data_IF_325672325303
#
_entry.id   IF_325672325303
#
_cell.length_a   1.000
_cell.length_b   1.000
_cell.length_c   1.000
_cell.angle_alpha   90.00
_cell.angle_beta   90.00
_cell.angle_gamma   90.00
#
_symmetry.space_group_name_H-M   'P 1'
#
loop_
_entity.id
_entity.type
_entity.pdbx_description
1 polymer ?
#
# COMPACT_ATOMS: atom_id res chain seq x y z
N UNK A 1 -35.19 11.48 2.07
CA UNK A 1 -33.24 10.43 1.60
C UNK A 1 -32.55 10.71 2.80
N UNK A 2 -32.11 9.84 3.92
CA UNK A 2 -31.76 9.52 5.01
C UNK A 2 -30.59 10.03 4.84
N UNK A 3 -30.30 11.08 5.35
CA UNK A 3 -27.89 11.67 5.75
C UNK A 3 -27.82 10.72 6.89
N UNK A 4 -27.14 10.16 6.47
CA UNK A 4 -26.14 8.86 7.91
C UNK A 4 -24.88 10.02 7.76
N UNK A 5 -25.15 10.76 8.71
CA UNK A 5 -23.75 11.79 9.09
C UNK A 5 -23.11 10.56 9.48
N UNK A 6 -22.15 10.13 9.70
CA UNK A 6 -20.96 9.46 10.36
C UNK A 6 -19.63 10.76 11.20
N UNK A 7 -19.59 10.01 12.33
CA UNK A 7 -18.20 11.37 12.89
C UNK A 7 -17.07 10.96 12.10
N UNK A 8 -16.13 12.44 12.41
CA UNK A 8 -14.43 12.26 11.75
C UNK A 8 -14.04 11.30 12.35
N UNK A 9 -14.55 11.15 14.09
CA UNK A 9 -13.45 10.17 14.95
C UNK A 9 -14.51 9.19 14.56
N UNK A 10 -14.98 8.56 13.83
CA UNK A 10 -15.46 6.73 14.22
C UNK A 10 -15.06 6.01 13.58
N UNK A 11 -14.84 4.99 14.42
CA UNK A 11 -14.70 4.23 13.63
C UNK A 11 -15.17 3.62 12.32
N UNK A 12 -14.29 3.35 11.37
CA UNK A 12 -15.20 3.28 9.87
C UNK A 12 -14.54 1.33 9.78
N UNK A 13 -15.74 0.58 9.25
CA UNK A 13 -15.68 -0.99 9.52
C UNK A 13 -16.19 -1.02 8.13
N UNK A 14 -15.48 -0.88 6.62
CA UNK A 14 -16.47 -1.52 5.59
C UNK A 14 -16.03 -3.06 5.21
N UNK A 15 -17.29 -3.76 5.19
CA UNK A 15 -16.91 -5.30 5.16
C UNK A 15 -18.14 -5.31 3.85
N UNK A 16 -17.40 -6.00 2.45
CA UNK A 16 -17.93 -6.08 1.04
C UNK A 16 -18.00 -7.44 0.72
N UNK A 17 -19.01 -8.61 0.74
CA UNK A 17 -18.80 -9.79 0.03
C UNK A 17 -19.52 -9.52 -1.45
N UNK A 18 -18.30 -10.02 -2.58
CA UNK A 18 -18.64 -9.51 -3.93
C UNK A 18 -19.66 -11.06 -4.26
N UNK A 19 -21.19 -10.69 -4.83
CA UNK A 19 -21.56 -11.16 -4.98
C UNK A 19 -21.17 -11.85 -6.82
N UNK A 20 -21.35 -13.01 -7.35
CA UNK A 20 -20.94 -13.25 -8.31
C UNK A 20 -21.68 -13.16 -9.62
N UNK A 21 -23.05 -12.64 -8.88
CA UNK A 21 -24.20 -12.15 -10.45
C UNK A 21 -23.42 -10.85 -11.02
N UNK A 22 -22.78 -10.04 -10.19
CA UNK A 22 -22.27 -8.80 -10.97
C UNK A 22 -20.63 -8.43 -11.41
N UNK A 23 -20.44 -7.63 -11.69
CA UNK A 23 -18.88 -7.53 -12.42
C UNK A 23 -18.15 -7.16 -11.43
N UNK A 24 -16.99 -7.36 -10.58
CA UNK A 24 -16.49 -7.09 -9.69
C UNK A 24 -15.96 -5.63 -9.51
N UNK A 25 -16.17 -4.98 -10.86
CA UNK A 25 -15.62 -3.50 -10.41
C UNK A 25 -16.68 -2.61 -9.92
N UNK A 26 -17.68 -3.09 -9.77
CA UNK A 26 -18.79 -2.39 -9.45
C UNK A 26 -18.57 -2.92 -7.91
N UNK A 27 -18.23 -3.30 -7.45
CA UNK A 27 -17.82 -3.29 -5.40
C UNK A 27 -16.87 -2.70 -5.51
N UNK A 28 -15.70 -2.68 -6.55
CA UNK A 28 -14.95 -1.48 -6.28
C UNK A 28 -15.08 -0.16 -6.38
N UNK A 29 -16.11 0.35 -7.56
CA UNK A 29 -16.09 1.66 -7.27
C UNK A 29 -17.38 1.76 -6.42
N UNK A 30 -18.48 0.87 -5.54
CA UNK A 30 -18.88 1.08 -4.86
C UNK A 30 -18.49 1.41 -3.31
N UNK A 31 -17.43 0.68 -3.01
CA UNK A 31 -16.71 1.27 -2.16
C UNK A 31 -15.58 2.69 -1.88
N UNK A 32 -15.39 2.93 -3.46
CA UNK A 32 -14.50 4.42 -4.03
C UNK A 32 -15.42 5.20 -3.17
N UNK A 33 -16.76 4.90 -3.91
CA UNK A 33 -17.87 5.91 -3.61
C UNK A 33 -18.27 6.04 -2.09
N UNK A 34 -18.45 5.55 -1.26
CA UNK A 34 -18.82 5.12 -0.11
C UNK A 34 -17.68 5.81 0.66
N UNK A 35 -16.37 6.23 0.46
CA UNK A 35 -15.14 6.53 1.24
C UNK A 35 -15.21 7.83 0.91
N UNK A 36 -15.19 7.97 -0.61
CA UNK A 36 -15.27 9.52 -0.72
C UNK A 36 -16.05 10.23 -0.70
N UNK A 37 -17.49 9.89 -0.32
CA UNK A 37 -18.54 10.65 0.36
C UNK A 37 -17.91 10.76 1.53
N UNK A 38 -17.72 9.93 2.57
CA UNK A 38 -17.53 9.84 3.62
C UNK A 38 -16.91 11.04 3.90
N UNK A 39 -15.60 11.00 3.19
CA UNK A 39 -14.05 12.34 3.64
C UNK A 39 -14.92 13.57 3.18
N UNK A 40 -15.76 13.51 1.69
CA UNK A 40 -15.62 14.78 1.16
C UNK A 40 -17.36 15.56 2.17
N UNK A 41 -18.21 14.77 2.74
CA UNK A 41 -19.11 15.13 3.91
C UNK A 41 -18.38 15.70 5.06
N UNK A 42 -17.37 15.38 5.59
CA UNK A 42 -16.53 15.66 6.37
C UNK A 42 -16.20 16.50 6.27
N UNK A 43 -15.27 17.10 5.07
CA UNK A 43 -14.19 18.06 4.78
C UNK A 43 -15.39 19.77 4.72
N UNK A 44 -16.62 19.03 4.16
CA UNK A 44 -17.42 20.39 4.49
C UNK A 44 -18.25 20.75 5.43
N UNK A 45 -18.88 19.91 6.07
CA UNK A 45 -19.78 20.20 7.30
C UNK A 45 -18.64 20.89 8.23
N UNK A 46 -17.35 20.55 8.49
CA UNK A 46 -16.77 21.48 9.56
C UNK A 46 -16.03 22.47 9.44
N UNK A 47 -16.07 23.06 8.27
CA UNK A 47 -15.56 24.13 7.49
C UNK A 47 -14.36 24.46 8.29
N UNK A 48 -13.81 24.05 9.07
CA UNK A 48 -11.82 23.72 9.18
C UNK A 48 -11.87 22.84 8.47
N UNK A 49 -10.42 22.87 8.05
CA UNK A 49 -9.58 21.81 7.22
C UNK A 49 -9.68 20.62 7.67
N UNK A 50 -10.47 19.88 7.65
CA UNK A 50 -10.65 18.63 8.18
C UNK A 50 -9.32 17.95 9.13
N UNK A 51 -8.81 18.39 10.27
CA UNK A 51 -8.16 17.74 11.13
C UNK A 51 -8.11 16.37 11.34
N UNK A 52 -8.87 15.22 9.97
CA UNK A 52 -8.64 14.09 10.19
C UNK A 52 -7.21 13.52 10.70
N UNK A 53 -6.91 13.47 11.53
CA UNK A 53 -5.32 13.15 12.35
C UNK A 53 -4.83 11.94 11.19
N UNK A 54 -3.77 12.03 10.18
CA UNK A 54 -3.32 11.50 9.33
C UNK A 54 -2.94 10.42 9.81
N UNK A 55 -3.54 8.99 9.55
CA UNK A 55 -3.01 7.62 9.92
C UNK A 55 -1.54 7.27 9.91
N UNK A 56 -0.54 6.80 10.85
CA UNK A 56 0.50 6.66 11.02
C UNK A 56 0.95 5.59 10.79
N UNK A 57 0.11 4.47 10.76
CA UNK A 57 -0.17 3.09 10.06
C UNK A 57 -0.80 2.56 9.26
N UNK A 58 -0.43 1.61 8.51
CA UNK A 58 -0.88 1.01 7.43
C UNK A 58 -0.89 -0.39 6.87
N UNK A 59 -2.02 -1.50 7.02
CA UNK A 59 -1.62 -3.07 6.92
C UNK A 59 -2.77 -2.74 5.55
N UNK A 60 -2.05 -3.73 4.73
CA UNK A 60 -3.11 -3.84 3.45
C UNK A 60 -2.46 -6.04 3.20
N UNK A 61 -3.42 -6.80 3.35
CA UNK A 61 -3.41 -7.75 3.26
C UNK A 61 -4.39 -8.97 2.07
N UNK A 62 -3.66 -9.72 1.37
CA UNK A 62 -4.80 -10.28 0.39
C UNK A 62 -4.32 -11.98 0.68
N UNK A 63 -5.77 -12.44 0.77
CA UNK A 63 -5.44 -13.62 1.12
C UNK A 63 -6.25 -14.44 0.27
N UNK A 64 -5.79 -15.19 -0.73
CA UNK A 64 -6.24 -15.93 -1.97
C UNK A 64 -8.23 -16.48 -2.21
N UNK A 65 -7.89 -16.67 -1.00
CA UNK A 65 -9.46 -17.55 -0.29
C UNK A 65 -10.50 -16.91 0.38
N UNK A 66 -10.05 -15.51 0.73
CA UNK A 66 -10.50 -14.65 1.98
C UNK A 66 -11.04 -13.04 1.31
N UNK A 67 -9.86 -12.58 0.24
CA UNK A 67 -10.19 -11.56 -0.41
C UNK A 67 -9.19 -10.37 0.40
N UNK A 68 -9.08 -9.74 0.12
CA UNK A 68 -8.52 -7.99 0.39
C UNK A 68 -8.51 -7.59 1.79
N UNK A 69 -7.72 -7.09 2.25
CA UNK A 69 -8.12 -6.06 3.57
C UNK A 69 -6.96 -5.00 3.46
N UNK A 70 -7.68 -3.81 3.97
CA UNK A 70 -6.93 -2.70 4.33
C UNK A 70 -7.23 -1.78 5.55
N UNK A 71 -6.38 -1.98 6.42
CA UNK A 71 -6.51 -1.39 7.99
C UNK A 71 -5.42 -0.22 7.95
N UNK A 72 -6.44 0.87 8.56
CA UNK A 72 -5.53 2.07 8.72
C UNK A 72 -5.64 2.56 10.41
N UNK A 73 -4.86 3.20 10.88
CA UNK A 73 -4.82 3.47 12.54
C UNK A 73 -3.68 4.68 13.01
N UNK A 74 -3.80 4.49 14.80
CA UNK A 74 -2.57 5.81 14.69
C UNK A 74 -1.72 4.54 16.32
N UNK A 75 -1.14 4.45 15.75
CA UNK A 75 0.32 4.25 16.82
C UNK A 75 1.74 4.64 16.35
N UNK A 76 2.61 4.41 17.23
CA UNK A 76 3.66 4.30 17.26
C UNK A 76 4.36 3.39 16.52
N UNK A 77 5.19 3.29 15.58
CA UNK A 77 6.41 2.08 14.52
C UNK A 77 6.23 0.88 16.01
N UNK A 78 6.50 -0.04 15.36
CA UNK A 78 6.21 -1.58 16.21
C UNK A 78 5.35 -1.61 17.33
N UNK A 79 4.45 -0.72 18.02
CA UNK A 79 3.34 -0.65 18.38
C UNK A 79 2.23 -1.30 17.99
N UNK A 80 1.53 -2.21 19.12
CA UNK A 80 0.64 -2.78 18.49
C UNK A 80 -0.75 -1.52 18.90
N UNK A 81 -1.63 -2.12 17.74
CA UNK A 81 -2.90 -1.13 17.42
C UNK A 81 -3.88 -1.58 17.06
N UNK A 82 -4.76 -0.56 17.35
CA UNK A 82 -6.36 -0.83 16.54
C UNK A 82 -6.78 -0.45 15.65
N UNK A 83 -7.33 -0.60 14.45
CA UNK A 83 -7.65 -0.31 13.09
C UNK A 83 -8.76 1.11 13.38
N UNK A 84 -8.68 2.06 12.99
CA UNK A 84 -10.08 3.07 12.70
C UNK A 84 -10.69 2.76 11.48
N UNK A 85 -9.81 2.75 10.68
CA UNK A 85 -10.71 2.12 9.34
C UNK A 85 -10.38 0.93 8.99
N UNK A 86 -11.14 -0.35 8.67
CA UNK A 86 -10.86 -1.48 8.30
C UNK A 86 -11.84 -1.78 7.19
N UNK A 87 -11.31 -2.02 5.92
CA UNK A 87 -12.12 -2.01 4.60
C UNK A 87 -11.67 -3.40 4.38
N UNK A 88 -12.50 -4.55 4.11
CA UNK A 88 -12.60 -5.92 3.91
C UNK A 88 -13.42 -5.75 2.28
N UNK A 89 -13.03 -6.45 1.21
CA UNK A 89 -13.91 -6.91 0.49
C UNK A 89 -13.33 -8.28 -0.31
N UNK A 90 -14.34 -9.21 0.19
CA UNK A 90 -14.32 -11.02 -0.42
C UNK A 90 -14.70 -11.06 -1.27
N UNK A 91 -13.78 -12.04 -2.18
CA UNK A 91 -14.33 -12.62 -3.45
C UNK A 91 -14.42 -14.17 -3.56
N UNK A 92 -14.96 -14.63 -4.92
CA UNK A 92 -14.85 -16.30 -5.16
C UNK A 92 -13.14 -16.31 -5.38
N UNK A 93 -12.55 -17.27 -4.58
CA UNK A 93 -11.25 -17.68 -5.23
C UNK A 93 -11.12 -17.71 -6.69
N UNK A 94 -10.47 -16.65 -7.58
CA UNK A 94 -10.03 -16.93 -8.97
C UNK A 94 -9.18 -15.78 -8.88
N UNK A 95 -8.29 -16.29 -10.45
CA UNK A 95 -7.23 -15.24 -10.74
C UNK A 95 -7.93 -13.42 -10.69
N UNK A 96 -9.07 -13.34 -10.80
CA UNK A 96 -9.63 -12.05 -11.64
C UNK A 96 -9.44 -11.43 -10.12
N UNK A 97 -10.20 -11.58 -9.09
CA UNK A 97 -10.16 -11.47 -7.58
C UNK A 97 -8.42 -10.72 -7.04
N UNK A 98 -7.27 -10.73 -7.69
CA UNK A 98 -6.22 -10.15 -7.48
C UNK A 98 -6.07 -8.87 -8.37
N UNK A 99 -6.27 -8.69 -9.72
CA UNK A 99 -6.41 -7.34 -10.44
C UNK A 99 -7.23 -6.45 -9.86
N UNK A 100 -8.57 -7.20 -9.02
CA UNK A 100 -9.46 -6.03 -8.98
C UNK A 100 -8.72 -5.75 -6.96
N UNK A 101 -8.36 -6.33 -6.50
CA UNK A 101 -7.67 -6.32 -5.40
C UNK A 101 -6.85 -5.14 -5.41
N UNK A 102 -5.75 -5.25 -6.31
CA UNK A 102 -4.90 -4.05 -6.91
C UNK A 102 -5.82 -2.66 -6.92
N UNK A 103 -6.45 -3.18 -7.77
CA UNK A 103 -7.28 -2.02 -8.40
C UNK A 103 -7.98 -1.31 -7.23
N UNK A 104 -8.55 -1.97 -5.98
CA UNK A 104 -9.17 -1.51 -4.71
C UNK A 104 -8.32 -0.68 -4.42
N UNK A 105 -7.05 -0.75 -3.64
CA UNK A 105 -6.47 -0.69 -3.07
C UNK A 105 -5.57 0.90 -3.88
N UNK A 106 -5.75 0.95 -5.08
CA UNK A 106 -5.26 1.97 -5.96
C UNK A 106 -5.85 3.25 -5.92
N UNK A 107 -7.18 3.20 -5.64
CA UNK A 107 -8.09 3.73 -5.32
C UNK A 107 -8.26 4.37 -4.03
N UNK A 108 -8.74 3.32 -3.32
CA UNK A 108 -8.32 3.75 -1.77
C UNK A 108 -7.44 4.87 -1.06
N UNK A 109 -6.02 3.75 -1.43
CA UNK A 109 -4.64 4.70 -1.14
C UNK A 109 -4.54 6.11 -1.36
N UNK A 110 -4.93 6.82 -2.40
CA UNK A 110 -4.81 8.25 -2.76
C UNK A 110 -5.66 9.10 -2.27
N UNK A 111 -7.03 8.53 -1.87
CA UNK A 111 -8.06 9.09 -1.01
C UNK A 111 -8.09 9.53 0.66
N UNK A 112 -7.10 8.43 1.36
CA UNK A 112 -6.94 8.39 2.52
C UNK A 112 -5.73 9.23 3.18
N UNK A 113 -5.10 10.16 2.64
CA UNK A 113 -3.76 11.39 2.62
C UNK A 113 -2.66 10.56 3.46
N UNK A 114 -2.30 9.14 3.21
CA UNK A 114 -1.23 8.55 3.53
C UNK A 114 0.28 9.20 4.00
N UNK A 115 0.26 10.93 3.94
CA UNK A 115 1.69 10.85 3.71
C UNK A 115 2.09 11.12 5.31
N UNK A 116 1.39 10.78 6.32
CA UNK A 116 1.96 10.40 7.48
C UNK A 116 2.40 9.05 7.77
N UNK A 117 2.11 8.03 7.27
CA UNK A 117 2.53 7.11 7.18
C UNK A 117 3.53 6.21 7.80
N UNK A 118 4.28 6.24 8.91
CA UNK A 118 5.42 5.58 9.05
C UNK A 118 5.25 3.85 9.63
N UNK A 119 4.71 3.11 9.57
CA UNK A 119 4.99 1.80 9.26
C UNK A 119 3.94 1.32 8.55
N UNK A 120 4.47 0.31 7.45
CA UNK A 120 3.68 -0.08 6.39
C UNK A 120 3.69 -1.67 6.64
N UNK A 121 2.61 -2.36 6.26
CA UNK A 121 2.35 -3.87 6.09
C UNK A 121 1.70 -4.26 5.02
N UNK A 122 2.75 -5.09 4.19
CA UNK A 122 2.01 -5.46 3.15
C UNK A 122 1.94 -6.95 2.93
N UNK A 123 1.28 -8.32 2.74
CA UNK A 123 0.91 -9.39 2.80
C UNK A 123 -0.20 -9.89 1.73
N UNK A 124 0.81 -10.68 1.37
CA UNK A 124 0.04 -11.76 0.01
C UNK A 124 0.08 -11.51 -1.22
N UNK A 125 -0.65 -12.43 -2.51
CA UNK A 125 -0.19 -12.30 -3.90
C UNK A 125 -0.55 -11.16 -4.68
N UNK A 126 -0.05 -10.45 -3.99
CA UNK A 126 -0.56 -8.91 -5.20
C UNK A 126 0.13 -7.90 -5.27
N UNK A 127 0.55 -7.12 -5.99
CA UNK A 127 1.90 -6.01 -5.45
C UNK A 127 3.37 -6.87 -6.39
N UNK A 128 2.66 -7.95 -7.38
CA UNK A 128 3.89 -8.85 -8.22
C UNK A 128 5.17 -7.06 -8.49
N UNK A 129 4.58 -6.42 -9.30
CA UNK A 129 5.14 -5.43 -9.94
C UNK A 129 5.80 -4.21 -9.53
N UNK A 130 6.81 -3.78 -9.49
CA UNK A 130 7.19 -2.28 -9.37
C UNK A 130 6.34 -1.03 -9.51
N UNK A 131 5.64 -0.92 -10.65
CA UNK A 131 5.36 0.18 -10.75
C UNK A 131 4.03 0.07 -9.96
N UNK A 132 3.32 -1.04 -9.74
CA UNK A 132 2.28 -0.72 -8.85
C UNK A 132 2.55 0.36 -7.54
N UNK A 133 3.73 -0.21 -6.69
CA UNK A 133 4.65 -0.13 -5.67
C UNK A 133 4.58 2.12 -5.72
N UNK A 134 5.50 1.84 -6.88
CA UNK A 134 5.46 3.61 -6.61
C UNK A 134 4.04 4.21 -7.46
N UNK A 135 3.38 3.68 -8.26
CA UNK A 135 1.88 4.38 -8.14
C UNK A 135 1.24 5.07 -6.81
N UNK A 136 1.12 3.62 -6.14
CA UNK A 136 0.48 3.74 -4.78
C UNK A 136 1.13 3.81 -3.77
N UNK A 137 2.25 3.15 -3.42
CA UNK A 137 2.82 4.18 -2.27
C UNK A 137 3.98 4.97 -2.10
N UNK A 138 4.14 5.97 -3.27
CA UNK A 138 5.35 6.54 -3.81
C UNK A 138 5.23 7.91 -3.55
N UNK A 139 3.63 8.35 -2.87
CA UNK A 139 3.22 9.58 -1.65
C UNK A 139 3.77 9.23 -0.12
N UNK A 140 4.16 8.11 -0.01
CA UNK A 140 4.30 7.70 1.54
C UNK A 140 5.52 8.04 1.93
N UNK A 141 5.67 9.24 1.82
CA UNK A 141 7.22 9.89 2.32
C UNK A 141 7.85 9.89 3.69
N UNK A 142 7.13 9.25 4.60
CA UNK A 142 7.49 9.16 6.15
C UNK A 142 7.50 7.98 6.84
N UNK A 143 7.54 6.59 5.72
CA UNK A 143 7.49 5.25 6.16
C UNK A 143 9.06 4.88 6.35
N UNK A 144 9.10 4.39 7.52
CA UNK A 144 10.41 4.42 8.46
C UNK A 144 10.62 2.77 8.50
N UNK A 145 9.10 1.97 8.83
CA UNK A 145 9.67 0.52 8.63
C UNK A 145 8.15 0.01 7.81
N UNK A 146 8.82 -1.07 7.32
CA UNK A 146 7.93 -1.60 6.19
C UNK A 146 7.90 -3.12 6.42
N UNK A 147 7.27 -4.16 6.17
CA UNK A 147 7.15 -5.63 6.28
C UNK A 147 6.28 -5.56 4.85
N UNK A 148 7.54 -6.57 4.23
CA UNK A 148 6.27 -6.85 3.04
C UNK A 148 6.67 -8.40 2.58
N UNK A 149 5.58 -9.38 2.27
CA UNK A 149 5.49 -10.70 2.60
C UNK A 149 4.71 -11.52 1.21
N UNK A 150 5.17 -12.53 0.91
CA UNK A 150 4.77 -13.63 0.24
C UNK A 150 5.04 -12.63 -1.48
N UNK A 151 4.07 -12.61 -2.69
CA UNK A 151 4.35 -12.34 -3.93
C UNK A 151 4.63 -11.14 -3.72
N UNK A 152 3.96 -9.81 -2.99
CA UNK A 152 4.91 -8.56 -2.90
C UNK A 152 5.87 -8.00 -2.37
N UNK A 153 6.77 -8.93 -2.36
CA UNK A 153 7.84 -9.34 -1.70
C UNK A 153 9.10 -8.48 -3.42
N UNK A 154 8.44 -9.52 -4.14
CA UNK A 154 8.71 -9.24 -5.90
C UNK A 154 8.49 -7.92 -6.14
N UNK A 155 7.33 -7.69 -5.96
CA UNK A 155 6.98 -6.30 -6.90
C UNK A 155 7.92 -5.26 -6.08
N UNK A 156 7.67 -4.86 -4.72
CA UNK A 156 8.36 -4.12 -4.13
C UNK A 156 10.27 -4.09 -4.49
N UNK A 157 10.88 -4.94 -4.00
CA UNK A 157 11.98 -5.14 -5.15
C UNK A 157 12.34 -4.77 -6.43
N UNK A 158 11.50 -5.03 -7.31
CA UNK A 158 11.64 -4.53 -8.12
C UNK A 158 11.44 -2.75 -8.20
N UNK A 159 10.71 -2.64 -7.82
CA UNK A 159 10.47 -1.16 -7.63
C UNK A 159 12.18 -0.26 -7.33
N UNK A 160 12.57 -1.00 -6.70
CA UNK A 160 14.13 -0.07 -6.41
C UNK A 160 14.97 -0.02 -7.74
N UNK A 161 15.08 -1.72 -8.75
CA UNK A 161 15.61 -1.87 -9.43
C UNK A 161 15.10 -0.59 -10.78
N UNK A 162 14.47 0.11 -10.90
CA UNK A 162 13.57 0.90 -11.85
C UNK A 162 14.35 2.08 -11.83
N UNK A 163 15.44 2.20 -12.46
CA UNK A 163 15.87 3.89 -12.86
C UNK A 163 14.78 4.57 -13.58
N UNK A 164 14.62 5.96 -12.69
CA UNK A 164 13.90 7.33 -13.35
C UNK A 164 13.19 6.86 -14.82
N UNK A 165 14.79 7.12 -15.82
CA UNK A 165 14.47 7.06 -17.18
C UNK A 165 13.36 5.92 -18.03
N UNK A 166 13.59 4.55 -17.38
CA UNK A 166 12.93 3.27 -17.76
C UNK A 166 11.29 3.33 -17.59
N UNK A 167 11.15 3.98 -16.68
CA UNK A 167 9.75 3.72 -16.37
C UNK A 167 8.66 4.53 -16.83
N UNK A 168 8.65 4.81 -18.00
CA UNK A 168 7.51 5.85 -18.87
C UNK A 168 6.59 5.07 -19.36
N UNK A 169 7.44 4.14 -19.89
CA UNK A 169 6.02 2.96 -20.70
C UNK A 169 5.29 2.19 -20.37
N UNK A 170 5.40 1.45 -19.02
CA UNK A 170 4.52 0.24 -18.22
C UNK A 170 3.35 0.50 -17.16
N UNK A 171 3.43 1.83 -16.57
CA UNK A 171 2.55 2.26 -15.81
C UNK A 171 1.27 2.74 -15.98
N UNK A 172 1.11 2.79 -17.21
CA UNK A 172 -0.16 3.00 -18.20
C UNK A 172 -0.75 2.45 -17.86
N UNK A 173 -0.54 1.22 -17.92
CA UNK A 173 -1.86 0.03 -19.09
C UNK A 173 -2.39 -1.15 -18.39
N UNK A 174 -1.80 -0.98 -16.91
CA UNK A 174 -2.48 -1.99 -15.62
C UNK A 174 -3.39 -1.76 -15.05
N UNK A 175 -3.85 -0.36 -14.75
CA UNK A 175 -5.08 -0.06 -13.49
C UNK A 175 -5.83 0.69 -14.49
N UNK A 176 -5.78 1.16 -15.75
CA UNK A 176 -6.54 1.83 -16.58
C UNK A 176 -8.25 1.25 -16.79
N UNK A 177 -9.13 1.69 -16.70
CA UNK A 177 -10.06 1.17 -16.71
C UNK A 177 -10.68 2.37 -18.09
N UNK A 178 -11.33 1.84 -18.67
CA UNK A 178 -12.30 2.49 -20.14
C UNK A 178 -12.54 3.90 -19.06
N UNK A 179 -13.00 5.10 -19.19
CA UNK A 179 -13.54 6.26 -18.91
C UNK A 179 -12.76 6.99 -18.05
N UNK A 180 -11.64 6.46 -17.30
CA UNK A 180 -11.27 7.62 -16.16
C UNK A 180 -10.37 8.63 -16.66
N UNK A 181 -10.25 9.66 -15.97
CA UNK A 181 -9.31 10.61 -16.71
C UNK A 181 -7.74 10.06 -16.18
N UNK A 182 -6.84 9.95 -17.03
CA UNK A 182 -5.73 9.70 -16.97
C UNK A 182 -5.00 10.51 -15.93
N UNK A 183 -5.11 10.31 -14.59
CA UNK A 183 -3.97 10.72 -13.63
C UNK A 183 -2.82 10.26 -13.75
N UNK A 184 -2.14 10.45 -14.54
CA UNK A 184 -0.78 10.29 -14.92
C UNK A 184 -0.11 10.57 -13.34
N UNK A 185 0.61 9.47 -12.75
CA UNK A 185 1.82 9.81 -12.26
C UNK A 185 2.88 9.72 -12.75
N UNK A 186 3.64 10.79 -12.93
CA UNK A 186 5.24 10.76 -12.87
C UNK A 186 5.94 10.10 -11.96
N UNK A 187 6.31 8.76 -12.39
CA UNK A 187 6.90 7.60 -11.41
C UNK A 187 8.36 8.05 -11.40
N UNK A 188 8.96 8.77 -12.96
CA UNK A 188 10.29 8.32 -12.76
C UNK A 188 11.14 9.64 -11.72
N UNK A 189 10.50 10.10 -11.32
CA UNK A 189 11.21 11.23 -9.67
C UNK A 189 11.13 10.29 -8.41
N UNK A 190 9.88 9.22 -8.58
CA UNK A 190 9.61 8.75 -7.41
C UNK A 190 10.35 7.99 -6.51
N UNK A 191 11.25 8.53 -5.56
CA UNK A 191 12.09 7.80 -4.60
C UNK A 191 10.61 7.09 -3.43
N UNK A 192 10.72 6.07 -3.66
CA UNK A 192 10.21 5.09 -2.91
C UNK A 192 10.58 5.61 -1.68
N UNK A 193 9.99 5.69 0.10
CA UNK A 193 10.30 5.34 1.28
C UNK A 193 11.75 5.67 1.40
N UNK A 194 11.62 7.16 1.56
CA UNK A 194 12.89 7.97 1.63
C UNK A 194 13.65 8.14 3.04
N UNK A 195 12.44 7.77 3.94
CA UNK A 195 13.01 7.81 5.26
C UNK A 195 12.94 6.15 5.90
N UNK A 196 13.04 5.30 4.66
CA UNK A 196 12.59 3.94 5.39
C UNK A 196 13.89 3.53 6.39
N UNK A 197 14.13 2.82 7.38
CA UNK A 197 14.86 2.65 8.45
C UNK A 197 14.75 0.99 8.17
N UNK A 198 13.64 0.41 8.44
CA UNK A 198 13.55 -1.05 8.94
C UNK A 198 12.92 -1.67 7.65
N UNK A 199 13.01 -2.78 7.01
CA UNK A 199 12.53 -3.75 6.38
C UNK A 199 12.49 -5.04 6.63
N UNK A 200 11.54 -5.53 6.73
CA UNK A 200 11.31 -7.06 6.77
C UNK A 200 10.51 -7.81 6.06
N UNK A 201 11.48 -8.61 5.28
CA UNK A 201 10.38 -9.12 4.40
C UNK A 201 10.63 -10.38 4.65
N UNK A 202 9.43 -11.14 4.33
CA UNK A 202 9.64 -12.59 3.96
C UNK A 202 9.30 -13.57 2.81
N UNK A 203 9.59 -14.69 2.89
CA UNK A 203 9.59 -16.03 1.41
C UNK A 203 10.83 -15.48 0.39
N UNK A 204 11.88 -14.78 0.80
CA UNK A 204 12.83 -15.16 -0.61
C UNK A 204 12.98 -16.03 -0.91
N UNK A 205 12.45 -16.97 -1.33
CA UNK A 205 12.87 -18.10 -2.12
C UNK A 205 13.45 -18.24 -3.39
N UNK A 206 13.58 -17.64 -4.37
CA UNK A 206 14.19 -17.40 -5.32
C UNK A 206 15.45 -16.43 -5.54
N UNK A 207 16.26 -17.26 -6.47
CA UNK A 207 17.64 -16.85 -6.91
C UNK A 207 17.15 -15.06 -7.62
N UNK A 208 16.34 -15.03 -8.12
CA UNK A 208 16.18 -13.55 -8.83
C UNK A 208 16.07 -12.66 -7.77
N UNK A 209 14.57 -13.13 -6.59
CA UNK A 209 14.32 -12.26 -5.23
C UNK A 209 15.97 -11.93 -4.59
N UNK A 210 16.71 -13.05 -4.48
CA UNK A 210 18.11 -12.85 -3.81
C UNK A 210 18.64 -11.89 -4.41
N UNK A 211 18.88 -11.33 -5.81
CA UNK A 211 19.48 -10.34 -6.57
C UNK A 211 19.41 -9.36 -6.40
N UNK A 212 17.26 -9.04 -6.62
CA UNK A 212 17.27 -7.44 -6.08
C UNK A 212 16.90 -7.38 -4.65
N UNK A 213 16.98 -8.08 -3.89
CA UNK A 213 17.47 -7.53 -2.33
C UNK A 213 19.21 -7.23 -1.77
N UNK A 214 19.84 -7.68 -3.25
CA UNK A 214 21.08 -7.07 -2.89
C UNK A 214 21.14 -5.35 -3.21
N UNK A 215 20.91 -5.54 -4.44
CA UNK A 215 20.45 -4.18 -4.62
C UNK A 215 19.86 -3.17 -3.83
N UNK A 216 18.99 -3.48 -3.67
CA UNK A 216 18.03 -2.67 -2.45
C UNK A 216 19.12 -2.73 -1.17
N UNK A 217 19.77 -2.94 -0.26
CA UNK A 217 20.50 -3.37 0.27
C UNK A 217 21.46 -2.33 -0.05
N UNK A 218 22.29 -2.41 -1.25
CA UNK A 218 23.34 -1.53 -1.79
C UNK A 218 22.69 -0.35 -1.75
N UNK A 219 21.11 0.17 -2.35
CA UNK A 219 20.85 1.34 -2.36
C UNK A 219 20.84 1.96 -1.11
N UNK A 220 20.05 0.75 -0.39
CA UNK A 220 19.62 1.75 1.30
C UNK A 220 20.93 1.92 2.21
N UNK A 221 22.04 1.07 1.81
CA UNK A 221 23.11 1.73 2.50
C UNK A 221 23.99 2.85 1.66
N UNK A 222 24.15 3.17 0.29
CA UNK A 222 24.02 4.16 -0.21
C UNK A 222 23.64 5.43 0.38
N UNK A 223 22.17 5.37 0.95
CA UNK A 223 21.10 6.38 1.59
C UNK A 223 21.19 6.74 3.19
N UNK A 224 22.03 5.49 4.08
CA UNK A 224 22.26 5.36 5.09
C UNK A 224 23.74 5.78 5.50
N UNK A 225 24.95 5.78 4.80
CA UNK A 225 26.01 7.02 4.75
C UNK A 225 25.63 8.29 4.80
N UNK A 226 24.28 8.78 5.19
CA UNK A 226 24.58 9.70 6.25
C UNK A 226 24.15 10.05 7.54
N UNK A 227 24.22 8.47 8.31
CA UNK A 227 24.64 8.04 10.00
C UNK A 227 25.00 6.95 9.86
N UNK A 228 26.36 6.67 9.85
CA UNK A 228 26.90 6.32 11.27
C UNK A 228 27.70 4.49 10.69
N UNK A 229 28.96 4.47 10.52
CA UNK A 229 29.86 3.68 10.98
C UNK A 229 29.13 1.72 10.84
N UNK A 230 30.22 1.19 10.25
CA UNK A 230 30.65 0.00 10.26
C UNK A 230 30.20 -1.51 11.78
N UNK A 231 29.60 -2.57 11.08
CA UNK A 231 29.99 -3.33 12.18
C UNK A 231 28.84 -4.71 11.88
N UNK A 232 29.44 -5.99 11.60
CA UNK A 232 29.50 -7.11 10.98
C UNK A 232 28.60 -7.74 11.48
N UNK A 233 28.08 -8.95 10.14
CA UNK A 233 27.23 -10.08 10.26
C UNK A 233 27.68 -11.07 11.35
N UNK A 234 26.47 -11.98 11.62
CA UNK A 234 26.29 -13.00 11.77
C UNK A 234 24.82 -13.44 11.47
N UNK A 235 24.62 -14.82 10.49
CA UNK A 235 23.99 -15.39 10.22
C UNK A 235 23.06 -15.92 11.09
N UNK A 236 21.57 -15.96 11.20
CA UNK A 236 20.63 -17.13 11.49
C UNK A 236 19.17 -17.24 10.77
N UNK A 237 18.64 -18.06 10.75
CA UNK A 237 17.65 -18.12 9.39
C UNK A 237 16.15 -18.05 9.95
N UNK A 238 15.61 -16.62 9.99
CA UNK A 238 14.02 -16.63 10.05
C UNK A 238 14.10 -14.62 10.14
N UNK A 239 13.30 -14.60 9.11
CA UNK A 239 13.24 -13.17 8.63
C UNK A 239 14.31 -12.15 8.50
N UNK A 240 14.98 -12.18 7.35
CA UNK A 240 15.61 -10.95 6.76
C UNK A 240 15.27 -9.75 7.35
N UNK A 241 15.11 -9.18 8.50
CA UNK A 241 15.66 -7.61 8.40
C UNK A 241 16.64 -6.86 8.04
N UNK A 242 16.23 -5.75 7.48
CA UNK A 242 17.33 -5.14 7.23
C UNK A 242 17.02 -3.96 8.68
N UNK A 243 18.06 -3.16 9.45
CA UNK A 243 17.95 -2.29 9.88
C UNK A 243 19.12 -1.13 9.55
#
# INVERSE_FOLDING_TARGET
MSHISIPIDAELSITCTHDPAFEPLQSVRAIEALLSQHLSHTAHETGVKSNVTPFTQLAIGFDGDAGVGLRAGYAEPGAQWTPRLDISLQWPADASSVLYSELLISRICPLLQMGDVRSLSVEGNFFSYGAAWLSIFGRMKRVTELVVQDSAVSGFLEAFKHRPSEARESVYTLLELPGDDVVGVDVASVVLFPMLRQVSLAKLDSTATLRLFRHLRDELAVRSDFNAEEGPEKQDDEARTIT
#
